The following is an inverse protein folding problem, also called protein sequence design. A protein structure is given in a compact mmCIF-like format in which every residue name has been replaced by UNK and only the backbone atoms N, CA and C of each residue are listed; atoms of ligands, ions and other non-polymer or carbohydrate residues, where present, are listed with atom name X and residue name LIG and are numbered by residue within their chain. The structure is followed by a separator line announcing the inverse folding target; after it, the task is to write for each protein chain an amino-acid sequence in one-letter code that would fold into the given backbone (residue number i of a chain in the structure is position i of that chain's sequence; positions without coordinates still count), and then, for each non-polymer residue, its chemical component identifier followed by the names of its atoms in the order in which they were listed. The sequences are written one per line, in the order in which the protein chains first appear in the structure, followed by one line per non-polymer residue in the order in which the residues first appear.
data_IF_308544445756
#
_entry.id   IF_308544445756
#
_cell.length_a   1.000
_cell.length_b   1.000
_cell.length_c   1.000
_cell.angle_alpha   90.00
_cell.angle_beta   90.00
_cell.angle_gamma   90.00
#
_symmetry.space_group_name_H-M   'P 1'
#
loop_
_entity.id
_entity.type
_entity.pdbx_description
1 polymer ?
#
# COMPACT_ATOMS: atom_id res chain seq x y z
N UNK A 1 -19.60 11.80 8.77
CA UNK A 1 -18.23 12.26 7.91
C UNK A 1 -17.96 11.95 6.81
N UNK A 2 -17.74 12.30 5.51
CA UNK A 2 -17.59 12.00 4.20
C UNK A 2 -15.91 12.32 3.92
N UNK A 3 -15.72 11.56 4.12
CA UNK A 3 -13.73 11.63 3.68
C UNK A 3 -14.31 11.36 2.25
N UNK A 4 -14.15 12.53 1.64
CA UNK A 4 -13.92 12.60 0.23
C UNK A 4 -12.59 12.59 0.17
N UNK A 5 -11.59 11.96 0.26
CA UNK A 5 -9.97 11.51 -0.10
C UNK A 5 -9.73 12.05 -1.44
N UNK A 6 -9.75 13.25 -1.96
CA UNK A 6 -8.75 14.13 -2.75
C UNK A 6 -7.41 13.92 -2.89
N UNK A 7 -6.80 12.15 -2.73
CA UNK A 7 -5.36 12.28 -3.31
C UNK A 7 -5.92 12.66 -4.74
N UNK A 8 -4.32 13.68 -4.95
CA UNK A 8 -4.17 14.34 -6.38
C UNK A 8 -3.91 13.07 -7.40
N UNK A 9 -3.69 11.89 -6.75
CA UNK A 9 -3.09 10.19 -8.15
C UNK A 9 -4.17 10.34 -8.88
N UNK A 10 -4.27 10.59 -10.14
CA UNK A 10 -5.10 10.92 -11.35
C UNK A 10 -5.78 9.01 -11.69
N UNK A 11 -5.04 8.30 -11.01
CA UNK A 11 -4.63 6.29 -11.16
C UNK A 11 -5.84 6.05 -10.71
N UNK A 12 -6.76 4.86 -11.29
CA UNK A 12 -7.29 4.23 -10.70
C UNK A 12 -6.73 3.08 -9.23
N UNK A 13 -7.17 3.90 -7.91
CA UNK A 13 -6.71 2.82 -6.70
C UNK A 13 -7.23 1.61 -6.83
N UNK A 14 -8.41 1.18 -7.08
CA UNK A 14 -9.04 -0.11 -7.43
C UNK A 14 -7.79 -0.79 -8.48
N UNK A 15 -7.63 -0.29 -9.62
CA UNK A 15 -6.26 -0.61 -10.48
C UNK A 15 -4.86 -1.21 -9.81
N UNK A 16 -4.49 0.02 -9.04
CA UNK A 16 -3.51 -0.14 -8.08
C UNK A 16 -3.03 -0.91 -7.30
N UNK A 17 -4.23 -1.09 -6.49
CA UNK A 17 -4.30 -2.09 -5.36
C UNK A 17 -4.17 -3.38 -6.08
N UNK A 18 -5.48 -3.83 -7.30
CA UNK A 18 -5.11 -4.99 -7.40
C UNK A 18 -4.15 -5.22 -8.63
N UNK A 19 -3.19 -4.44 -9.10
CA UNK A 19 -2.19 -5.19 -9.48
C UNK A 19 -0.99 -4.91 -8.49
N UNK A 20 -0.89 -4.66 -7.40
CA UNK A 20 -0.20 -4.98 -5.83
C UNK A 20 -0.84 -6.23 -5.47
N UNK A 21 -1.86 -6.64 -5.36
CA UNK A 21 -2.46 -7.84 -4.86
C UNK A 21 -1.92 -8.90 -5.91
N UNK A 22 -1.80 -8.77 -7.08
CA UNK A 22 -1.25 -9.94 -8.20
C UNK A 22 0.15 -9.97 -7.81
N UNK A 23 1.07 -8.83 -7.72
CA UNK A 23 2.35 -8.82 -7.27
C UNK A 23 2.98 -9.54 -6.26
N UNK A 24 1.80 -9.20 -4.75
CA UNK A 24 2.22 -10.04 -3.46
C UNK A 24 2.03 -11.60 -4.01
N UNK A 25 0.62 -12.01 -4.58
CA UNK A 25 0.53 -13.35 -4.75
C UNK A 25 1.36 -14.21 -5.59
N UNK A 26 1.97 -13.36 -6.70
CA UNK A 26 3.34 -13.82 -7.63
C UNK A 26 4.13 -13.82 -6.75
N UNK A 27 4.31 -13.25 -5.33
CA UNK A 27 5.94 -13.39 -4.57
C UNK A 27 6.76 -12.55 -5.47
N UNK A 28 6.30 -11.29 -5.54
CA UNK A 28 6.83 -10.15 -6.30
C UNK A 28 8.19 -9.39 -4.67
N UNK A 29 7.69 -9.66 -3.66
CA UNK A 29 8.41 -9.23 -2.36
C UNK A 29 9.05 -10.17 -2.30
N UNK A 30 8.85 -11.75 -2.37
CA UNK A 30 9.63 -12.56 -2.65
C UNK A 30 11.14 -12.30 -2.67
N UNK A 31 11.89 -12.69 -1.46
CA UNK A 31 13.20 -12.93 -1.24
C UNK A 31 14.08 -13.26 -3.00
N UNK A 32 14.37 -11.94 -3.82
CA UNK A 32 14.84 -12.38 -4.84
C UNK A 32 16.09 -13.34 -4.60
N UNK A 33 16.39 -14.59 -5.55
CA UNK A 33 17.18 -15.60 -5.09
C UNK A 33 18.59 -14.87 -5.85
N UNK A 34 18.80 -14.31 -7.02
CA UNK A 34 19.59 -12.96 -7.18
C UNK A 34 20.08 -12.06 -6.40
N UNK A 35 19.57 -11.30 -5.22
CA UNK A 35 19.60 -10.26 -4.76
C UNK A 35 19.02 -10.76 -2.94
N UNK A 36 19.65 -11.53 -1.93
CA UNK A 36 19.06 -11.78 -1.31
C UNK A 36 19.83 -11.13 0.48
N UNK A 37 19.96 -9.86 0.11
CA UNK A 37 20.50 -8.84 1.05
C UNK A 37 19.40 -7.66 0.75
N UNK A 38 18.86 -7.53 -0.58
CA UNK A 38 18.28 -6.63 -0.81
C UNK A 38 16.73 -6.96 -0.08
N UNK A 39 16.49 -6.09 1.00
CA UNK A 39 15.18 -6.01 1.50
C UNK A 39 13.99 -5.34 0.53
N UNK A 40 13.29 -6.23 0.12
CA UNK A 40 12.14 -5.39 -0.60
C UNK A 40 11.21 -4.55 0.16
N UNK A 41 11.16 -2.86 -0.07
CA UNK A 41 10.50 -2.06 0.77
C UNK A 41 8.85 -2.34 0.33
N UNK A 42 7.80 -3.06 0.78
CA UNK A 42 7.02 -2.76 0.27
C UNK A 42 6.31 -1.70 -0.26
N UNK A 43 5.01 -1.97 -0.73
CA UNK A 43 4.84 -0.40 -1.62
C UNK A 43 5.83 0.23 -2.29
N UNK A 44 6.99 0.59 -2.02
CA UNK A 44 8.24 1.35 -2.38
C UNK A 44 8.77 0.65 -3.52
N UNK A 45 8.73 -0.20 -3.54
CA UNK A 45 9.36 -1.82 -4.46
C UNK A 45 8.26 -2.04 -5.53
N UNK A 46 7.34 -1.64 -5.49
CA UNK A 46 6.34 -1.63 -6.51
C UNK A 46 5.77 -0.39 -7.33
N UNK A 47 4.34 -0.34 -8.44
CA UNK A 47 3.73 0.64 -8.73
C UNK A 47 2.89 0.89 -8.35
N UNK A 48 2.64 0.71 -6.57
CA UNK A 48 1.78 1.34 -5.74
C UNK A 48 2.46 3.01 -5.56
N UNK A 49 3.63 2.78 -5.73
CA UNK A 49 4.77 4.08 -5.14
C UNK A 49 4.85 4.95 -6.34
N UNK A 50 4.11 6.19 -6.30
CA UNK A 50 4.52 6.97 -7.59
C UNK A 50 5.88 7.32 -8.08
N UNK A 51 6.65 7.37 -6.97
CA UNK A 51 7.91 7.27 -7.27
C UNK A 51 8.84 6.59 -7.85
N UNK A 52 7.65 5.14 -7.91
CA UNK A 52 8.91 3.65 -8.55
C UNK A 52 9.43 4.13 -9.81
N UNK A 53 10.65 3.76 -10.19
CA UNK A 53 11.56 4.05 -11.34
C UNK A 53 12.17 5.26 -11.14
N UNK A 54 11.82 6.25 -10.26
CA UNK A 54 12.48 7.58 -10.43
C UNK A 54 13.48 7.72 -9.66
N UNK A 55 14.79 7.82 -10.10
CA UNK A 55 15.94 7.87 -9.30
C UNK A 55 16.14 9.43 -8.29
N UNK A 56 15.42 10.43 -8.66
CA UNK A 56 14.79 11.08 -7.31
C UNK A 56 13.24 11.44 -6.74
N UNK A 57 12.86 11.41 -5.93
CA UNK A 57 11.77 11.29 -5.40
C UNK A 57 11.21 12.53 -6.14
N UNK A 58 10.72 12.23 -7.18
CA UNK A 58 10.02 13.45 -7.95
C UNK A 58 8.36 14.16 -7.35
N UNK A 59 8.06 13.40 -6.58
CA UNK A 59 6.58 13.78 -6.00
C UNK A 59 6.57 13.24 -4.83
N UNK A 60 6.48 14.36 -4.03
CA UNK A 60 5.70 13.92 -2.24
C UNK A 60 4.79 13.31 -1.93
N UNK A 61 4.86 11.94 -0.93
CA UNK A 61 4.24 11.44 -0.98
C UNK A 61 3.03 11.32 -0.44
N UNK A 62 2.32 13.04 -0.01
CA UNK A 62 1.53 13.61 0.02
C UNK A 62 0.40 13.33 -1.04
N UNK A 63 0.72 12.96 -2.19
CA UNK A 63 0.45 12.94 -3.49
C UNK A 63 -0.03 11.77 -3.91
N UNK A 64 0.78 10.81 -3.09
CA UNK A 64 0.12 9.50 -3.17
C UNK A 64 -1.40 8.58 -2.62
N UNK A 65 -2.13 8.24 -3.06
CA UNK A 65 -3.22 7.68 -2.29
C UNK A 65 -2.86 6.49 -1.26
N UNK A 66 -1.80 6.25 -1.08
CA UNK A 66 -0.92 5.89 0.36
C UNK A 66 -1.27 6.33 1.54
N UNK A 67 -1.05 7.79 1.50
CA UNK A 67 -0.84 8.68 2.75
C UNK A 67 -2.68 8.78 3.34
N UNK A 68 -3.64 8.77 2.75
CA UNK A 68 -4.89 8.40 2.59
C UNK A 68 -5.04 6.87 3.80
N UNK A 69 -4.16 6.05 3.25
CA UNK A 69 -4.34 4.65 4.16
C UNK A 69 -3.12 5.00 5.57
N UNK A 70 -2.45 5.79 5.38
CA UNK A 70 -1.64 5.83 6.71
C UNK A 70 -2.13 6.48 7.58
N UNK A 71 -2.30 6.34 8.75
CA UNK A 71 -2.63 6.94 10.24
C UNK A 71 -2.45 8.27 10.16
N UNK A 72 -2.72 9.58 10.65
CA UNK A 72 -2.34 11.06 10.02
C UNK A 72 -1.89 11.34 11.52
N UNK A 73 -1.57 10.58 12.56
CA UNK A 73 -0.06 11.01 12.96
C UNK A 73 0.72 10.56 12.66
N UNK A 74 1.44 9.73 11.34
CA UNK A 74 2.52 9.20 10.75
C UNK A 74 2.46 9.55 9.19
N UNK A 75 1.74 10.63 8.52
CA UNK A 75 1.76 11.19 7.95
C UNK A 75 3.01 11.66 7.43
N UNK A 76 3.58 12.75 8.75
CA UNK A 76 4.97 13.67 8.64
C UNK A 76 5.56 12.77 8.40
N UNK A 77 5.93 11.63 8.62
CA UNK A 77 7.33 10.83 8.46
C UNK A 77 7.52 10.26 7.25
N UNK A 78 9.15 10.41 7.29
CA UNK A 78 9.87 10.71 5.99
C UNK A 78 9.61 9.17 5.18
N UNK A 79 8.58 8.17 5.44
CA UNK A 79 8.11 6.95 4.71
C UNK A 79 6.75 6.67 5.26
N UNK A 80 6.00 7.49 5.02
CA UNK A 80 4.77 7.33 5.69
C UNK A 80 3.72 5.87 5.37
N UNK A 81 4.07 5.21 4.42
CA UNK A 81 3.25 4.61 3.32
C UNK A 81 4.16 3.05 4.79
N UNK A 82 5.30 2.93 5.35
CA UNK A 82 5.58 1.93 6.23
C UNK A 82 5.36 1.58 7.08
N UNK A 83 4.04 2.98 7.64
CA UNK A 83 3.60 3.06 8.86
C UNK A 83 1.74 2.29 8.56
N UNK A 84 1.75 1.81 7.34
CA UNK A 84 0.23 1.16 7.21
C UNK A 84 0.20 0.28 7.97
N UNK A 85 -0.80 0.33 8.81
CA UNK A 85 -1.32 -1.06 9.91
C UNK A 85 -1.69 -2.33 8.90
N UNK A 86 -1.52 -3.43 8.68
CA UNK A 86 -2.00 -4.09 7.89
C UNK A 86 -2.78 -5.22 8.57
N UNK A 87 -2.89 -5.03 9.61
CA UNK A 87 -3.87 -5.95 10.70
C UNK A 87 -4.11 -5.21 11.78
N UNK A 88 -5.35 -5.76 12.74
CA UNK A 88 -5.87 -5.52 13.64
C UNK A 88 -5.35 -5.26 14.86
N UNK A 89 -3.79 -6.37 15.06
CA UNK A 89 -2.97 -6.05 16.23
C UNK A 89 -2.18 -4.61 15.98
N UNK A 90 -2.25 -3.83 14.84
CA UNK A 90 -1.62 -2.77 14.45
C UNK A 90 -0.59 -3.10 13.98
N UNK A 91 0.10 -3.46 13.08
CA UNK A 91 1.56 -4.41 13.12
C UNK A 91 1.59 -3.36 11.50
N UNK A 92 2.48 -2.42 11.73
CA UNK A 92 2.81 -1.65 10.15
C UNK A 92 3.87 -2.81 9.90
N UNK A 93 4.05 -2.17 8.40
CA UNK A 93 4.80 -2.85 7.36
C UNK A 93 6.54 -2.98 7.89
N UNK A 94 6.67 -1.94 8.52
CA UNK A 94 8.29 -1.40 9.14
C UNK A 94 8.32 -2.58 10.22
N UNK A 95 7.44 -3.05 11.12
CA UNK A 95 7.58 -3.70 12.02
C UNK A 95 7.35 -5.33 11.71
N UNK A 96 6.68 -5.19 10.63
CA UNK A 96 6.83 -6.91 9.70
C UNK A 96 8.29 -7.15 9.29
N UNK A 97 8.87 -6.05 8.49
CA UNK A 97 9.69 -6.09 7.81
C UNK A 97 10.72 -6.39 8.87
N UNK A 98 10.85 -5.85 10.36
CA UNK A 98 11.73 -5.73 11.28
C UNK A 98 11.49 -6.99 11.47
N UNK A 99 10.76 -7.67 11.77
CA UNK A 99 10.78 -9.71 12.27
C UNK A 99 11.13 -10.37 11.42
N UNK A 100 11.22 -10.03 10.34
CA UNK A 100 12.07 -11.30 9.36
C UNK A 100 11.12 -11.70 9.03
N UNK A 101 9.87 -11.55 9.27
CA UNK A 101 8.87 -12.19 9.06
C UNK A 101 7.84 -12.45 7.67
N UNK A 102 8.39 -12.58 6.52
CA UNK A 102 8.32 -12.32 5.19
C UNK A 102 6.85 -12.74 4.50
N UNK A 103 6.78 -14.02 5.21
CA UNK A 103 5.25 -15.02 4.78
C UNK A 103 4.04 -13.92 5.44
N UNK A 104 4.41 -14.00 6.74
CA UNK A 104 3.14 -13.32 8.02
C UNK A 104 2.96 -12.02 7.02
N UNK A 105 3.78 -10.85 6.38
CA UNK A 105 4.00 -9.85 5.92
C UNK A 105 3.22 -9.92 4.75
N UNK A 106 3.23 -11.25 3.42
CA UNK A 106 2.71 -11.22 2.59
C UNK A 106 1.47 -11.75 2.71
N UNK A 107 0.97 -12.26 3.72
CA UNK A 107 -0.40 -12.95 4.59
C UNK A 107 -1.14 -11.59 4.81
N UNK A 108 -0.51 -11.28 5.56
CA UNK A 108 -1.44 -10.08 6.14
C UNK A 108 -1.33 -8.67 5.09
N UNK A 109 -0.65 -8.63 4.24
CA UNK A 109 -1.11 -7.58 2.77
C UNK A 109 -1.87 -8.09 2.31
N UNK A 110 -1.93 -9.34 1.75
CA UNK A 110 -2.96 -9.67 1.10
C UNK A 110 -4.23 -9.58 1.66
N UNK A 111 -3.94 -9.90 2.82
CA UNK A 111 -5.78 -10.15 3.41
C UNK A 111 -6.20 -8.41 3.65
N UNK A 112 -5.42 -7.26 3.53
CA UNK A 112 -5.36 -6.17 4.15
C UNK A 112 -5.67 -5.50 2.57
N UNK A 113 -5.39 -6.20 1.78
CA UNK A 113 -5.71 -5.67 0.03
C UNK A 113 -6.83 -6.09 -0.46
N UNK A 114 -7.41 -7.17 -0.02
CA UNK A 114 -8.57 -7.41 -0.75
C UNK A 114 -9.65 -6.82 0.05
N UNK A 115 -9.54 -6.78 1.70
CA UNK A 115 -10.37 -6.20 1.82
C UNK A 115 -10.83 -4.53 1.83
N UNK A 116 -9.29 -3.80 1.56
CA UNK A 116 -9.99 -2.85 1.24
C UNK A 116 -10.37 -2.45 -0.54
N UNK A 117 -9.92 -3.53 -1.44
CA UNK A 117 -10.23 -3.43 -2.80
C UNK A 117 -11.93 -3.89 -2.11
N UNK A 118 -12.22 -4.56 -1.38
CA UNK A 118 -13.75 -4.75 -1.52
C UNK A 118 -14.79 -3.48 -1.03
N UNK A 119 -13.93 -3.01 0.03
CA UNK A 119 -14.57 -1.47 1.11
C UNK A 119 -14.99 -0.52 -0.33
N UNK A 120 -13.52 -0.47 -0.99
CA UNK A 120 -13.44 0.62 -2.27
C UNK A 120 -14.54 0.24 -3.25
N UNK A 121 -14.66 -0.89 -3.71
CA UNK A 121 -15.73 -1.23 -4.32
C UNK A 121 -17.08 -0.95 -4.18
N UNK A 122 -17.69 -1.83 -2.61
CA UNK A 122 -18.95 -1.10 -2.04
C UNK A 122 -18.96 0.29 -1.69
N UNK A 123 -17.88 1.04 -1.48
CA UNK A 123 -18.35 2.73 -1.09
C UNK A 123 -18.67 3.31 -2.83
N UNK A 124 -17.78 2.41 -3.89
CA UNK A 124 -17.99 3.22 -5.48
C UNK A 124 -19.74 2.53 -5.91
N UNK A 125 -20.30 1.07 -5.59
CA UNK A 125 -21.57 0.81 -5.85
C UNK A 125 -22.20 1.70 -5.28
N UNK A 126 -22.55 1.41 -4.04
CA UNK A 126 -23.37 2.96 -3.30
C UNK A 126 -23.42 4.25 -3.75
N UNK A 127 -22.19 4.52 -3.90
CA UNK A 127 -22.02 6.08 -4.64
C UNK A 127 -22.84 6.16 -5.75
N UNK A 128 -22.91 5.18 -6.61
CA UNK A 128 -23.37 4.80 -7.85
C UNK A 128 -24.98 4.48 -8.08
N UNK A 129 -25.75 3.85 -6.93
CA UNK A 129 -27.03 3.71 -6.61
C UNK A 129 -27.57 5.08 -6.28
N UNK A 130 -26.98 5.70 -5.36
CA UNK A 130 -27.28 7.01 -5.06
C UNK A 130 -27.47 8.45 -5.90
N UNK A 131 -26.91 8.11 -7.46
CA UNK A 131 -26.93 9.04 -8.01
C UNK A 131 -28.32 9.21 -9.11
#
# INVERSE_FOLDING_TARGET
MEVNVMSKDERDILEVLRAELDLVEKGGYGRSVRTPWKQTSTFQDSLTCLNYGYPYRAHPCEECFLDDLVPPERRSEVVPCHHIPLNEDGETIETLELKDNQQLMEESLKLWLREKIAEIEAERAAAAERR
#
